data_IF_926201916586
#
_entry.id   IF_926201916586
#
_cell.length_a   1.000
_cell.length_b   1.000
_cell.length_c   1.000
_cell.angle_alpha   90.00
_cell.angle_beta   90.00
_cell.angle_gamma   90.00
#
_symmetry.space_group_name_H-M   'P 1'
#
loop_
_entity.id
_entity.type
_entity.pdbx_description
1 polymer ?
#
# COMPACT_ATOMS: atom_id res chain seq x y z
N UNK A 1 -10.18 20.11 19.86
CA UNK A 1 -10.43 18.72 20.97
C UNK A 1 -8.81 18.55 20.67
N UNK A 2 -7.61 18.63 21.35
CA UNK A 2 -6.29 17.91 21.16
C UNK A 2 -6.61 16.75 21.51
N UNK A 3 -6.51 16.14 20.14
CA UNK A 3 -6.19 14.36 19.68
C UNK A 3 -5.24 13.74 20.03
N UNK A 4 -5.22 13.65 21.54
CA UNK A 4 -3.64 12.99 21.78
C UNK A 4 -4.04 11.64 22.28
N UNK A 5 -3.74 11.07 20.59
CA UNK A 5 -3.61 9.54 20.70
C UNK A 5 -2.76 8.75 21.63
N UNK A 6 -2.89 7.93 22.06
CA UNK A 6 -2.07 6.96 23.34
C UNK A 6 -0.94 6.62 22.06
N UNK A 7 0.37 6.61 22.48
CA UNK A 7 1.71 6.70 21.96
C UNK A 7 1.58 5.17 21.38
N UNK A 8 2.45 5.31 20.27
CA UNK A 8 2.69 3.80 19.66
C UNK A 8 3.98 3.67 20.60
N UNK A 9 4.19 2.01 20.92
CA UNK A 9 5.55 1.60 22.07
C UNK A 9 6.46 1.13 20.42
N UNK A 10 7.32 1.06 20.11
CA UNK A 10 8.10 0.59 19.72
C UNK A 10 9.55 -0.97 19.93
N UNK A 11 9.19 -2.25 20.10
CA UNK A 11 9.76 -2.91 20.80
C UNK A 11 11.54 -2.91 20.30
N UNK A 12 11.70 -2.53 18.98
CA UNK A 12 12.78 -2.75 18.32
C UNK A 12 13.59 -1.28 18.08
N UNK A 13 14.35 -0.57 18.52
CA UNK A 13 15.38 0.88 17.87
C UNK A 13 15.50 0.40 16.45
N UNK A 14 16.64 -0.59 16.18
CA UNK A 14 17.57 -0.74 15.42
C UNK A 14 17.19 -1.72 14.39
N UNK A 15 16.35 -1.11 13.19
CA UNK A 15 16.50 -2.42 12.04
C UNK A 15 17.22 -3.13 11.59
N UNK A 16 17.14 -4.06 10.88
CA UNK A 16 17.97 -5.03 10.32
C UNK A 16 18.54 -4.80 9.18
N UNK A 17 19.92 -4.41 9.09
CA UNK A 17 20.83 -4.13 8.27
C UNK A 17 20.75 -5.04 6.78
N UNK A 18 21.11 -4.13 5.53
CA UNK A 18 20.49 -4.95 4.27
C UNK A 18 21.07 -6.35 4.20
N UNK A 19 20.41 -7.36 3.97
CA UNK A 19 20.87 -8.70 3.95
C UNK A 19 21.16 -9.44 5.43
N UNK A 20 20.71 -8.67 6.50
CA UNK A 20 20.65 -9.68 7.93
C UNK A 20 19.41 -9.63 8.04
N UNK A 21 19.21 -11.07 9.09
CA UNK A 21 17.77 -11.15 9.61
C UNK A 21 17.28 -10.66 10.55
N UNK A 22 16.73 -10.37 11.73
CA UNK A 22 16.38 -9.99 13.07
C UNK A 22 15.34 -11.07 13.52
N UNK A 23 15.03 -11.90 14.46
CA UNK A 23 13.82 -12.39 15.22
C UNK A 23 12.87 -11.54 15.72
N UNK A 24 11.23 -11.09 15.75
CA UNK A 24 10.52 -10.44 15.62
C UNK A 24 9.55 -10.80 16.90
N UNK A 25 9.31 -11.91 16.14
CA UNK A 25 8.55 -12.66 16.96
C UNK A 25 8.61 -14.36 16.97
N UNK A 26 8.11 -15.26 17.45
CA UNK A 26 8.05 -16.58 17.69
C UNK A 26 8.09 -17.33 16.20
N UNK A 27 9.10 -17.71 15.29
CA UNK A 27 8.87 -17.97 14.63
C UNK A 27 9.30 -16.85 13.02
N UNK A 28 9.07 -15.86 13.68
CA UNK A 28 9.13 -14.92 12.64
C UNK A 28 10.15 -14.01 11.99
N UNK A 29 11.04 -13.63 11.33
CA UNK A 29 12.36 -12.83 11.35
C UNK A 29 11.76 -11.84 10.35
N UNK A 30 12.28 -10.54 10.37
CA UNK A 30 12.21 -9.33 10.12
C UNK A 30 13.77 -9.31 9.31
N UNK A 31 13.82 -9.03 7.96
CA UNK A 31 14.54 -8.45 6.81
C UNK A 31 14.11 -7.09 6.42
N UNK A 32 15.06 -6.07 5.93
CA UNK A 32 14.86 -5.08 5.30
C UNK A 32 15.29 -5.29 4.07
N UNK A 33 14.90 -4.79 2.65
CA UNK A 33 15.38 -4.35 1.21
C UNK A 33 15.55 -2.87 1.23
N UNK A 34 16.35 -2.31 0.60
CA UNK A 34 16.63 -0.88 0.36
C UNK A 34 15.42 -0.87 -1.03
N UNK A 35 14.63 0.33 -1.03
CA UNK A 35 14.26 1.24 -2.48
C UNK A 35 15.22 2.64 -2.70
N UNK A 36 14.91 2.52 -4.30
CA UNK A 36 15.54 3.67 -5.14
C UNK A 36 14.52 5.08 -4.77
N UNK A 37 13.74 4.96 -3.64
CA UNK A 37 13.05 6.33 -3.43
C UNK A 37 13.19 7.13 -2.01
N UNK A 38 12.39 8.57 -1.66
CA UNK A 38 12.74 9.13 -0.65
C UNK A 38 12.20 8.29 0.41
N UNK A 39 11.52 7.01 0.34
CA UNK A 39 11.07 5.85 1.58
C UNK A 39 12.44 4.96 0.84
N UNK A 40 13.53 4.80 1.88
CA UNK A 40 14.02 4.34 1.60
C UNK A 40 14.57 2.52 1.85
N UNK A 41 13.36 2.10 2.41
CA UNK A 41 13.37 0.70 2.94
C UNK A 41 11.87 -0.29 2.72
N UNK A 42 11.77 -1.26 2.36
CA UNK A 42 10.77 -2.02 2.47
C UNK A 42 11.49 -3.15 3.90
N UNK A 43 10.32 -3.50 4.35
CA UNK A 43 9.98 -4.95 5.43
C UNK A 43 9.71 -5.98 4.93
N UNK A 44 10.10 -6.71 4.96
CA UNK A 44 9.85 -8.23 4.48
C UNK A 44 9.92 -9.34 6.06
N UNK A 45 9.18 -10.20 5.48
CA UNK A 45 9.10 -11.33 6.95
C UNK A 45 9.52 -12.88 6.18
N UNK A 46 10.09 -13.24 6.80
CA UNK A 46 10.10 -14.51 6.58
C UNK A 46 9.23 -15.62 8.11
N UNK A 47 8.93 -16.71 8.01
CA UNK A 47 8.17 -17.26 8.62
C UNK A 47 8.26 -18.67 8.50
N UNK A 48 8.89 -19.38 10.12
CA UNK A 48 9.74 -20.85 9.77
C UNK A 48 7.94 -21.34 9.70
N UNK A 49 8.42 -22.09 8.58
CA UNK A 49 7.47 -22.98 8.73
C UNK A 49 8.00 -24.76 7.89
N UNK A 50 8.29 -25.29 9.28
CA UNK A 50 8.71 -26.81 9.61
C UNK A 50 9.70 -26.70 8.89
N UNK A 51 10.58 -27.67 8.34
CA UNK A 51 11.64 -27.56 7.62
C UNK A 51 12.13 -26.26 6.44
N UNK A 52 11.08 -25.37 6.53
CA UNK A 52 11.17 -24.63 5.42
C UNK A 52 11.12 -23.67 5.83
N UNK A 53 10.38 -21.94 4.74
CA UNK A 53 10.55 -20.83 5.09
C UNK A 53 9.20 -20.24 4.46
N UNK A 54 8.52 -19.77 4.66
CA UNK A 54 7.14 -18.93 4.25
C UNK A 54 7.76 -17.77 3.84
N UNK A 55 8.32 -16.90 2.42
CA UNK A 55 8.41 -15.79 2.28
C UNK A 55 7.36 -14.53 2.38
N UNK A 56 7.01 -13.70 3.24
CA UNK A 56 6.03 -12.42 2.94
C UNK A 56 6.76 -10.79 2.77
N UNK A 57 5.69 -10.84 0.97
CA UNK A 57 6.70 -9.53 -0.14
C UNK A 57 7.85 -9.98 -0.20
N UNK A 58 8.34 -9.66 -1.56
CA UNK A 58 9.72 -9.98 -2.03
C UNK A 58 10.57 -8.66 -2.39
N UNK A 59 10.29 -7.46 -2.06
CA UNK A 59 11.01 -6.25 -2.50
C UNK A 59 10.98 -5.82 -3.97
N UNK A 60 11.41 -4.63 -4.28
CA UNK A 60 11.49 -4.35 -5.59
C UNK A 60 12.60 -4.55 -6.40
N UNK A 61 12.34 -4.80 -7.87
CA UNK A 61 13.13 -5.74 -8.55
C UNK A 61 14.53 -5.55 -9.53
N UNK A 62 15.61 -4.96 -8.54
CA UNK A 62 16.97 -4.52 -8.24
C UNK A 62 17.70 -5.81 -8.12
N UNK A 63 19.15 -5.27 -8.84
CA UNK A 63 20.23 -6.45 -8.49
C UNK A 63 20.45 -6.55 -7.45
N UNK A 64 20.74 -4.94 -6.80
CA UNK A 64 21.25 -5.12 -5.24
C UNK A 64 20.15 -5.82 -4.30
N UNK A 65 18.75 -5.51 -4.27
CA UNK A 65 17.59 -6.40 -3.62
C UNK A 65 17.79 -8.18 -3.84
N UNK A 66 18.21 -8.88 -5.67
CA UNK A 66 18.47 -9.79 -5.89
C UNK A 66 19.78 -10.67 -4.77
N UNK A 67 20.39 -9.18 -4.73
CA UNK A 67 21.72 -9.86 -3.99
C UNK A 67 21.87 -10.20 -3.01
N UNK A 68 21.30 -9.50 -2.21
CA UNK A 68 20.75 -9.67 -0.78
C UNK A 68 20.13 -10.85 -0.63
N UNK A 69 19.11 -11.18 -1.37
CA UNK A 69 18.16 -12.25 -1.39
C UNK A 69 19.16 -13.50 -0.90
N UNK A 70 20.16 -13.27 -2.43
CA UNK A 70 21.33 -15.00 -2.60
C UNK A 70 21.97 -15.17 -1.20
N UNK A 71 22.16 -13.70 -0.80
CA UNK A 71 23.32 -13.66 0.49
C UNK A 71 22.60 -14.36 1.85
N UNK A 72 21.14 -13.95 1.56
CA UNK A 72 20.07 -14.65 3.14
C UNK A 72 19.92 -16.23 2.95
N UNK A 73 20.04 -16.35 1.40
CA UNK A 73 19.01 -17.69 1.25
C UNK A 73 20.86 -18.84 1.30
N UNK A 74 21.89 -18.51 1.60
CA UNK A 74 23.04 -18.85 1.59
C UNK A 74 23.68 -18.76 3.19
N UNK A 75 23.15 -17.67 4.10
CA UNK A 75 23.73 -17.56 5.37
C UNK A 75 23.01 -17.72 6.17
N UNK A 76 21.47 -17.08 6.16
CA UNK A 76 20.46 -16.87 7.32
C UNK A 76 19.46 -17.70 7.28
N UNK A 77 18.81 -18.69 6.08
CA UNK A 77 17.99 -19.61 6.29
C UNK A 77 18.12 -20.93 6.89
N UNK A 78 19.50 -21.34 7.28
CA UNK A 78 20.02 -22.39 7.54
C UNK A 78 19.97 -23.53 6.87
N UNK A 79 20.05 -23.84 5.70
CA UNK A 79 20.02 -24.56 4.38
C UNK A 79 18.54 -25.11 4.11
N UNK A 80 17.57 -24.59 4.66
CA UNK A 80 15.81 -24.68 4.50
C UNK A 80 15.71 -24.24 3.59
N UNK A 81 14.57 -24.84 2.59
CA UNK A 81 14.31 -24.04 0.76
C UNK A 81 13.31 -23.07 1.12
N UNK A 82 12.74 -22.62 0.80
CA UNK A 82 11.31 -21.59 0.70
C UNK A 82 10.30 -22.93 0.14
N UNK A 83 9.22 -22.92 0.85
CA UNK A 83 7.85 -23.49 0.53
C UNK A 83 6.88 -22.89 0.05
N UNK A 84 6.76 -21.57 0.30
CA UNK A 84 5.94 -20.81 0.31
C UNK A 84 6.17 -19.16 -0.43
N UNK A 85 5.72 -18.40 -1.13
CA UNK A 85 5.62 -17.00 -1.68
C UNK A 85 4.47 -16.13 -1.50
N UNK A 86 4.14 -15.60 -0.51
CA UNK A 86 3.03 -14.57 0.29
C UNK A 86 3.36 -13.29 -0.52
N UNK A 87 2.61 -12.56 -1.26
CA UNK A 87 2.48 -11.11 -1.50
C UNK A 87 0.94 -10.20 -0.58
N UNK A 88 1.52 -9.48 -0.38
CA UNK A 88 0.79 -8.41 0.12
C UNK A 88 -0.38 -8.20 -0.97
N UNK A 89 -0.23 -7.11 -1.68
CA UNK A 89 -0.17 -6.33 -2.55
C UNK A 89 0.13 -6.33 -3.93
N UNK A 90 0.03 -5.97 -4.90
CA UNK A 90 0.58 -5.51 -6.13
C UNK A 90 1.64 -4.43 -6.56
N UNK A 91 2.08 -3.40 -5.69
CA UNK A 91 3.13 -2.44 -5.70
C UNK A 91 3.97 -3.05 -5.55
N UNK A 92 5.03 -2.11 -6.83
CA UNK A 92 6.22 -2.69 -7.03
C UNK A 92 7.19 -2.94 -6.31
N UNK A 93 7.30 -2.71 -4.58
CA UNK A 93 7.91 -2.91 -3.66
C UNK A 93 7.80 -4.11 -2.85
N UNK A 94 6.71 -4.63 -3.13
CA UNK A 94 6.26 -5.94 -2.48
C UNK A 94 6.07 -7.24 -3.54
N UNK A 95 5.61 -7.30 -4.79
CA UNK A 95 5.66 -8.13 -5.93
C UNK A 95 6.81 -8.21 -6.59
N UNK A 96 8.06 -7.28 -6.51
CA UNK A 96 8.89 -7.26 -7.63
C UNK A 96 9.43 -8.06 -7.80
N UNK A 97 9.96 -8.94 -6.90
CA UNK A 97 10.71 -10.19 -7.34
C UNK A 97 9.57 -11.51 -6.80
N UNK A 98 8.47 -11.26 -7.18
CA UNK A 98 8.11 -12.70 -6.74
C UNK A 98 8.39 -13.54 -7.52
N UNK A 99 8.17 -12.94 -9.12
CA UNK A 99 8.42 -14.28 -10.22
C UNK A 99 9.66 -14.68 -10.16
N UNK A 100 10.65 -14.28 -9.81
CA UNK A 100 12.24 -14.26 -9.53
C UNK A 100 12.15 -15.67 -8.79
N UNK A 101 11.86 -14.66 -7.55
CA UNK A 101 11.59 -15.98 -6.32
C UNK A 101 10.61 -17.26 -6.75
N UNK A 102 9.85 -17.22 -7.21
CA UNK A 102 8.70 -18.64 -7.56
C UNK A 102 9.52 -19.44 -8.86
N UNK A 103 10.46 -18.54 -9.33
CA UNK A 103 11.23 -19.90 -10.18
C UNK A 103 12.42 -19.92 -9.42
N UNK A 104 13.28 -19.51 -8.67
CA UNK A 104 13.87 -20.08 -7.96
C UNK A 104 13.75 -20.81 -6.59
N UNK A 105 12.61 -21.02 -6.49
CA UNK A 105 12.13 -22.46 -5.47
C UNK A 105 11.44 -23.23 -5.89
N UNK A 106 10.78 -22.98 -7.40
CA UNK A 106 9.93 -23.77 -7.44
C UNK A 106 8.38 -23.64 -6.73
N UNK A 107 8.16 -22.78 -6.39
CA UNK A 107 6.60 -22.62 -5.71
C UNK A 107 5.75 -21.18 -6.29
N UNK A 108 4.36 -21.70 -6.10
CA UNK A 108 3.23 -20.95 -6.54
C UNK A 108 3.55 -19.33 -5.72
N UNK A 109 2.91 -18.43 -5.99
CA UNK A 109 2.97 -17.24 -5.64
C UNK A 109 1.70 -17.18 -4.48
N UNK A 110 1.05 -16.43 -3.87
CA UNK A 110 -0.17 -16.65 -2.90
C UNK A 110 -0.23 -14.90 -2.54
N UNK A 111 -1.69 -14.47 -3.26
CA UNK A 111 -2.21 -13.52 -3.32
C UNK A 111 -3.42 -13.46 -3.46
N UNK A 112 -3.93 -11.94 -3.16
CA UNK A 112 -5.68 -11.85 -4.08
C UNK A 112 -5.69 -11.73 -5.55
N UNK A 113 -7.02 -11.97 -5.59
CA UNK A 113 -7.27 -12.43 -7.07
C UNK A 113 -7.35 -10.65 -7.94
N UNK A 114 -7.24 -9.49 -7.17
CA UNK A 114 -7.42 -8.63 -7.90
C UNK A 114 -5.92 -7.96 -8.09
N UNK A 115 -5.05 -8.31 -6.70
CA UNK A 115 -3.83 -8.01 -6.96
C UNK A 115 -2.69 -8.61 -7.56
N UNK A 116 -3.17 -9.86 -8.05
CA UNK A 116 -2.49 -10.23 -8.88
C UNK A 116 -3.12 -9.90 -10.68
N UNK A 117 -4.17 -9.71 -10.61
CA UNK A 117 -5.00 -8.83 -11.68
C UNK A 117 -3.77 -7.73 -12.37
N UNK A 118 -3.82 -6.95 -11.38
CA UNK A 118 -3.34 -5.55 -11.38
C UNK A 118 -1.87 -5.58 -11.90
N UNK A 119 -0.99 -6.03 -10.62
CA UNK A 119 -0.04 -6.64 -11.39
C UNK A 119 -0.14 -6.81 -12.64
N UNK A 120 -0.34 -7.83 -13.15
CA UNK A 120 -0.18 -8.28 -14.38
C UNK A 120 -1.13 -7.43 -15.15
N UNK A 121 -1.86 -6.31 -15.10
CA UNK A 121 -2.25 -5.19 -16.38
C UNK A 121 -1.04 -4.58 -16.66
N UNK A 122 -0.87 -4.26 -15.04
CA UNK A 122 0.36 -2.95 -14.80
C UNK A 122 1.43 -3.14 -15.51
N UNK A 123 2.03 -4.32 -15.21
CA UNK A 123 3.20 -5.00 -16.07
C UNK A 123 3.12 -4.81 -17.63
N UNK A 124 1.94 -4.64 -17.96
CA UNK A 124 2.03 -5.04 -19.60
C UNK A 124 0.99 -3.81 -20.32
N UNK A 125 1.44 -2.59 -19.43
CA UNK A 125 0.27 -1.50 -19.97
C UNK A 125 1.59 -0.63 -21.14
N UNK A 126 0.48 -0.56 -21.76
CA UNK A 126 0.78 0.12 -22.83
C UNK A 126 0.22 1.11 -23.32
N UNK A 127 0.32 2.06 -24.68
CA UNK A 127 0.09 3.45 -24.51
C UNK A 127 -1.38 3.95 -24.29
N UNK A 128 -2.22 2.61 -24.93
CA UNK A 128 -3.77 2.71 -24.31
C UNK A 128 -4.01 3.74 -23.09
N UNK A 129 -2.88 3.33 -21.93
CA UNK A 129 -3.21 3.60 -20.66
C UNK A 129 -2.68 5.06 -20.42
N UNK A 130 -1.74 5.96 -21.78
CA UNK A 130 -1.06 6.87 -21.29
C UNK A 130 -2.61 7.88 -21.91
N UNK A 131 -3.21 7.51 -22.55
CA UNK A 131 -4.24 8.55 -23.04
C UNK A 131 -5.36 8.63 -21.89
N UNK A 132 -5.68 7.28 -21.39
CA UNK A 132 -6.95 7.55 -20.28
C UNK A 132 -6.18 8.50 -18.75
N UNK A 133 -4.74 7.98 -18.63
CA UNK A 133 -4.05 9.12 -17.44
C UNK A 133 -3.79 10.57 -18.00
N UNK A 134 -3.58 10.61 -19.12
CA UNK A 134 -3.48 12.25 -19.64
C UNK A 134 -5.12 13.27 -19.58
N UNK A 135 -6.19 12.36 -19.80
CA UNK A 135 -7.20 12.57 -19.94
C UNK A 135 -7.88 12.79 -18.41
N UNK A 136 -7.44 11.84 -17.35
CA UNK A 136 -7.24 12.18 -15.82
C UNK A 136 -6.87 12.90 -15.28
N UNK A 137 -5.42 13.39 -15.76
CA UNK A 137 -5.01 14.19 -14.93
C UNK A 137 -5.26 15.55 -15.27
N UNK A 138 -5.73 15.75 -16.77
CA UNK A 138 -6.19 17.09 -17.22
C UNK A 138 -7.83 17.21 -16.64
N UNK A 139 -8.70 16.56 -16.14
CA UNK A 139 -10.05 17.06 -15.60
C UNK A 139 -9.48 17.35 -14.26
N UNK A 140 -8.53 16.61 -13.91
CA UNK A 140 -7.89 16.84 -12.30
C UNK A 140 -7.64 18.48 -11.94
N UNK A 141 -7.48 18.81 -13.33
CA UNK A 141 -7.04 20.94 -13.21
C UNK A 141 -5.36 20.71 -13.72
N UNK A 142 -4.60 19.60 -13.60
CA UNK A 142 -3.34 19.81 -14.54
C UNK A 142 -3.04 20.42 -15.82
N UNK A 143 -2.01 21.52 -16.36
CA UNK A 143 -1.99 21.77 -17.54
C UNK A 143 -1.29 20.75 -18.64
N UNK A 144 -1.70 21.25 -20.15
CA UNK A 144 -1.34 20.43 -20.51
C UNK A 144 0.04 19.41 -20.66
N UNK A 145 1.27 20.05 -20.20
CA UNK A 145 2.51 19.53 -20.14
C UNK A 145 2.79 18.52 -19.07
N UNK A 146 2.32 19.19 -18.05
CA UNK A 146 1.83 17.95 -16.68
C UNK A 146 0.86 16.93 -16.95
N UNK A 147 0.13 17.10 -17.86
CA UNK A 147 -1.02 15.76 -17.82
C UNK A 147 0.04 14.76 -18.76
N UNK A 148 1.16 15.56 -19.65
CA UNK A 148 1.63 14.50 -20.38
C UNK A 148 3.07 14.10 -19.00
N UNK A 149 3.56 14.41 -18.89
CA UNK A 149 4.47 14.11 -17.82
C UNK A 149 3.83 13.47 -16.50
N UNK A 150 2.48 13.16 -16.26
CA UNK A 150 1.56 12.40 -15.41
C UNK A 150 1.44 10.59 -16.58
N UNK A 151 0.86 11.06 -17.60
CA UNK A 151 0.75 10.18 -18.48
C UNK A 151 1.94 8.77 -18.69
N UNK A 152 3.15 9.81 -18.46
CA UNK A 152 4.57 8.98 -18.36
C UNK A 152 4.92 8.09 -17.39
N UNK A 153 3.92 8.50 -15.95
CA UNK A 153 4.39 8.13 -14.87
C UNK A 153 4.13 6.50 -14.36
N UNK A 154 3.15 5.82 -15.34
CA UNK A 154 2.92 4.70 -15.01
C UNK A 154 3.64 3.61 -15.70
N UNK A 155 4.33 3.79 -16.78
CA UNK A 155 5.84 3.63 -17.32
C UNK A 155 6.57 3.22 -16.47
N UNK A 156 6.96 3.58 -14.93
CA UNK A 156 7.82 3.29 -14.11
C UNK A 156 7.46 1.93 -13.40
N UNK A 157 6.25 1.42 -13.32
CA UNK A 157 5.81 0.40 -12.76
C UNK A 157 6.44 -1.20 -13.14
N UNK A 158 6.50 -1.30 -14.56
CA UNK A 158 7.50 -2.28 -15.33
C UNK A 158 9.47 -2.68 -14.82
N UNK A 159 9.94 -1.46 -14.10
CA UNK A 159 11.40 -1.37 -13.65
C UNK A 159 11.11 -1.77 -12.56
N UNK A 160 9.96 -1.84 -11.50
CA UNK A 160 10.02 -2.74 -9.93
C UNK A 160 9.18 -3.96 -9.99
N UNK A 161 8.57 -3.90 -11.63
CA UNK A 161 7.70 -5.27 -11.93
C UNK A 161 7.83 -6.00 -13.15
N UNK A 162 9.71 -6.67 -12.99
CA UNK A 162 9.43 -6.60 -14.86
C UNK A 162 9.37 -8.30 -15.17
N UNK A 163 8.61 -9.07 -14.23
CA UNK A 163 7.21 -10.04 -14.48
C UNK A 163 6.87 -10.26 -13.25
N UNK A 164 5.67 -11.55 -14.04
CA UNK A 164 4.69 -11.31 -12.59
C UNK A 164 4.03 -13.26 -12.75
N UNK A 165 4.48 -14.35 -11.80
CA UNK A 165 3.97 -15.01 -12.25
C UNK A 165 2.58 -15.71 -13.18
N UNK A 166 2.79 -16.55 -13.79
CA UNK A 166 1.60 -16.79 -14.34
C UNK A 166 0.36 -17.22 -14.20
N UNK A 167 0.67 -18.13 -12.65
CA UNK A 167 -0.26 -18.31 -12.13
C UNK A 167 -0.38 -18.27 -10.42
N UNK A 168 -1.70 -18.35 -9.83
CA UNK A 168 -1.57 -17.99 -8.29
C UNK A 168 -2.43 -18.88 -7.65
N UNK A 169 -1.85 -19.09 -6.27
CA UNK A 169 -3.34 -19.76 -4.97
C UNK A 169 -4.01 -18.23 -4.57
N UNK A 170 -4.80 -18.70 -4.34
CA UNK A 170 -5.86 -17.43 -4.01
C UNK A 170 -5.83 -17.51 -2.92
N UNK A 171 -5.58 -15.90 -2.39
CA UNK A 171 -5.84 -15.78 -0.76
C UNK A 171 -6.83 -14.89 -0.70
N UNK A 172 -8.04 -15.49 0.54
CA UNK A 172 -9.24 -14.45 -0.07
C UNK A 172 -9.68 -14.04 1.82
N UNK A 173 -10.35 -13.12 1.71
CA UNK A 173 -10.69 -12.29 3.75
C UNK A 173 -11.52 -13.24 4.14
N UNK A 174 -11.24 -13.53 5.59
CA UNK A 174 -11.11 -14.82 6.06
C UNK A 174 -10.50 -15.95 5.65
N UNK A 175 -9.89 -16.25 5.09
CA UNK A 175 -9.07 -17.71 4.69
C UNK A 175 -8.13 -17.35 6.13
N UNK A 176 -8.36 -18.91 6.42
CA UNK A 176 -7.05 -19.64 7.29
C UNK A 176 -5.99 -19.82 6.53
N UNK A 177 -4.42 -20.12 6.37
CA UNK A 177 -3.27 -20.26 6.04
C UNK A 177 -2.56 -21.12 6.98
N UNK A 178 -2.44 -22.58 7.12
CA UNK A 178 -1.23 -22.84 8.15
C UNK A 178 0.42 -22.66 7.80
N UNK A 179 0.67 -22.28 8.56
CA UNK A 179 2.39 -21.72 7.95
C UNK A 179 2.87 -22.02 9.04
N UNK A 180 3.83 -22.98 9.55
CA UNK A 180 4.15 -23.89 10.82
C UNK A 180 3.66 -24.04 11.99
N UNK A 181 2.64 -24.85 11.64
CA UNK A 181 2.05 -24.85 12.66
C UNK A 181 0.74 -24.47 13.49
N UNK A 182 0.25 -23.31 12.89
CA UNK A 182 0.18 -21.71 13.37
C UNK A 182 -0.97 -21.71 12.53
N UNK A 183 -1.89 -21.36 12.71
CA UNK A 183 -3.13 -20.82 11.87
C UNK A 183 -2.78 -19.25 11.63
N UNK A 184 -2.51 -18.75 10.33
CA UNK A 184 -2.36 -17.16 10.12
C UNK A 184 -4.09 -16.82 9.27
N UNK A 185 -4.54 -16.11 9.77
CA UNK A 185 -5.81 -15.65 9.27
C UNK A 185 -6.05 -14.32 8.27
N UNK A 186 -6.20 -14.53 7.02
CA UNK A 186 -6.04 -13.49 6.06
C UNK A 186 -6.99 -13.05 6.61
N UNK A 187 -7.00 -10.99 6.38
CA UNK A 187 -8.08 -10.04 6.42
C UNK A 187 -7.68 -9.24 5.39
N UNK A 188 -8.71 -8.70 4.82
CA UNK A 188 -8.22 -8.14 3.22
C UNK A 188 -8.76 -6.51 3.87
N UNK A 189 -7.64 -5.67 3.37
CA UNK A 189 -8.17 -4.43 3.19
C UNK A 189 -8.19 -3.34 2.06
N UNK A 190 -8.90 -2.62 1.62
CA UNK A 190 -9.23 -2.04 0.10
C UNK A 190 -8.43 -0.70 0.53
N UNK A 191 -8.61 -0.01 -0.98
CA UNK A 191 -8.25 1.40 0.11
C UNK A 191 -6.83 2.10 -0.81
N UNK A 192 -5.93 1.53 0.12
CA UNK A 192 -4.43 1.57 -0.67
C UNK A 192 -4.20 1.04 -2.16
N UNK A 193 -4.67 -0.40 -1.62
CA UNK A 193 -4.84 -1.38 -2.92
C UNK A 193 -6.13 -2.44 -3.00
N UNK A 194 -6.41 -2.74 -4.40
CA UNK A 194 -7.94 -3.15 -4.09
C UNK A 194 -8.52 -4.50 -3.43
N UNK A 195 -7.41 -5.06 -3.00
CA UNK A 195 -7.34 -6.34 -1.92
C UNK A 195 -6.34 -6.44 -1.08
N UNK A 196 -5.73 -5.80 -0.90
CA UNK A 196 -4.45 -5.80 0.17
C UNK A 196 -4.46 -7.31 1.60
N UNK A 197 -3.78 -8.27 1.63
CA UNK A 197 -3.89 -9.42 2.21
C UNK A 197 -3.03 -8.92 3.85
N UNK A 198 -3.98 -8.61 4.33
CA UNK A 198 -2.87 -8.60 5.83
C UNK A 198 -3.11 -9.91 6.55
N UNK A 199 -1.90 -10.78 7.19
CA UNK A 199 -1.78 -12.03 7.47
C UNK A 199 -1.87 -11.89 9.42
N UNK A 200 -2.94 -12.16 10.43
CA UNK A 200 -2.96 -12.34 11.26
C UNK A 200 -2.95 -13.51 12.06
N UNK A 201 -1.99 -13.96 13.03
CA UNK A 201 -1.70 -15.19 14.14
C UNK A 201 -1.73 -14.48 15.09
N UNK A 202 -3.11 -15.25 15.93
CA UNK A 202 -3.06 -14.84 17.53
C UNK A 202 -2.18 -15.28 17.99
N UNK A 203 -1.37 -16.98 17.83
CA UNK A 203 -0.88 -17.34 18.87
C UNK A 203 0.44 -16.89 18.69
N UNK A 204 1.00 -16.17 17.49
CA UNK A 204 2.41 -15.57 17.94
C UNK A 204 1.84 -14.05 18.20
N UNK A 205 1.06 -13.71 18.93
CA UNK A 205 0.60 -12.34 19.01
C UNK A 205 0.97 -11.32 17.95
N UNK A 206 0.97 -11.33 16.32
CA UNK A 206 1.30 -10.62 15.69
C UNK A 206 0.57 -10.49 14.05
N UNK A 207 0.75 -9.29 13.33
CA UNK A 207 -0.38 -8.46 12.73
C UNK A 207 1.01 -8.04 11.10
N UNK A 208 0.79 -9.11 10.02
CA UNK A 208 1.43 -8.46 9.10
C UNK A 208 0.37 -7.59 8.41
N UNK A 209 1.01 -6.05 8.39
CA UNK A 209 -0.19 -5.05 8.20
C UNK A 209 -0.37 -4.93 6.79
N UNK A 210 1.20 -5.22 5.70
CA UNK A 210 1.52 -4.59 4.57
C UNK A 210 1.94 -2.95 4.77
N UNK A 211 0.67 -2.02 3.68
CA UNK A 211 0.62 -1.04 3.85
C UNK A 211 -0.99 -0.45 4.29
N UNK A 212 -1.27 -1.05 4.85
CA UNK A 212 -2.85 -1.09 5.38
C UNK A 212 -2.95 -0.08 6.84
N UNK A 213 -1.67 -0.29 7.26
CA UNK A 213 -1.73 0.47 8.57
C UNK A 213 0.29 0.84 8.72
N UNK A 214 0.57 1.68 8.77
CA UNK A 214 1.78 2.20 8.73
C UNK A 214 1.99 2.83 9.93
N UNK A 215 2.98 2.91 10.76
CA UNK A 215 3.11 3.94 12.03
C UNK A 215 3.50 5.49 12.26
N UNK A 216 4.05 5.62 10.94
CA UNK A 216 4.31 7.29 10.67
C UNK A 216 3.59 8.09 9.93
N UNK A 217 3.60 6.98 8.42
CA UNK A 217 3.00 7.98 7.27
C UNK A 217 1.79 7.45 7.10
N UNK A 218 1.05 8.10 6.84
CA UNK A 218 -0.34 7.42 6.06
C UNK A 218 0.00 7.03 4.87
N UNK A 219 -0.65 5.66 4.47
CA UNK A 219 -0.60 4.75 3.52
C UNK A 219 -1.41 5.48 2.40
N UNK A 220 -0.63 5.65 1.07
CA UNK A 220 -1.36 6.81 -0.04
C UNK A 220 -2.60 5.65 -0.17
N UNK A 221 -3.49 6.70 -0.43
CA UNK A 221 -5.30 6.46 -1.00
C UNK A 221 -5.44 7.27 -2.21
N UNK A 222 -5.46 7.02 -2.98
CA UNK A 222 -5.71 7.16 -4.49
C UNK A 222 -6.86 6.85 -5.07
N UNK A 223 -7.39 7.81 -5.92
CA UNK A 223 -8.32 7.31 -6.96
C UNK A 223 -6.93 7.50 -8.44
N UNK A 224 -7.46 6.40 -9.03
CA UNK A 224 -6.49 5.80 -10.22
C UNK A 224 -7.27 6.09 -11.47
N UNK A 225 -6.46 6.20 -12.46
CA UNK A 225 -7.11 6.69 -13.82
C UNK A 225 -7.67 5.60 -14.59
N UNK A 226 -7.74 4.08 -13.85
CA UNK A 226 -8.32 3.41 -14.41
C UNK A 226 -9.49 3.12 -13.82
N UNK A 227 -10.15 3.63 -12.74
CA UNK A 227 -11.37 3.71 -11.79
C UNK A 227 -11.63 5.55 -11.19
N UNK A 228 -11.31 6.05 -12.39
CA UNK A 228 -11.99 7.43 -12.23
C UNK A 228 -12.72 8.23 -11.27
N UNK A 229 -13.66 7.61 -10.91
CA UNK A 229 -15.00 7.40 -10.42
C UNK A 229 -14.72 6.70 -9.05
N UNK A 230 -13.94 6.43 -8.92
CA UNK A 230 -13.88 5.38 -7.52
C UNK A 230 -13.48 6.09 -5.62
N UNK A 231 -14.20 5.49 -5.14
CA UNK A 231 -14.15 5.96 -3.81
C UNK A 231 -13.61 5.23 -3.04
N UNK A 232 -11.81 5.19 -2.92
CA UNK A 232 -10.90 4.19 -2.15
C UNK A 232 -10.73 4.76 -1.26
N UNK A 233 -11.21 6.07 -0.57
CA UNK A 233 -11.20 6.71 0.60
C UNK A 233 -11.90 5.58 1.74
N UNK A 234 -13.24 5.91 1.34
CA UNK A 234 -14.65 5.05 2.03
C UNK A 234 -14.48 3.35 2.52
N UNK A 235 -13.53 3.33 1.12
CA UNK A 235 -12.99 1.48 1.48
C UNK A 235 -12.46 1.57 2.14
N UNK A 236 -11.27 2.23 2.51
CA UNK A 236 -9.72 2.34 3.25
C UNK A 236 -10.16 2.93 4.38
N UNK A 237 -11.45 3.41 5.00
CA UNK A 237 -11.76 3.88 6.28
C UNK A 237 -13.17 3.04 6.84
N UNK A 238 -13.49 1.94 5.92
CA UNK A 238 -13.90 0.76 6.35
C UNK A 238 -12.91 -0.37 6.41
N UNK A 239 -11.88 -0.66 5.28
CA UNK A 239 -10.99 -1.37 6.09
C UNK A 239 -10.20 -1.68 7.20
N UNK A 240 -9.91 0.27 7.60
CA UNK A 240 -9.74 0.54 9.16
C UNK A 240 -10.29 0.04 10.16
N UNK A 241 -11.89 0.04 9.93
CA UNK A 241 -12.88 -0.07 11.02
C UNK A 241 -12.98 -1.80 11.17
N UNK A 242 -12.97 -2.75 10.13
CA UNK A 242 -12.86 -3.85 10.15
C UNK A 242 -11.36 -4.31 10.49
N UNK A 243 -10.63 -3.78 10.69
CA UNK A 243 -9.40 -4.51 11.18
C UNK A 243 -9.06 -4.37 12.92
N UNK A 244 -9.73 -3.12 12.97
CA UNK A 244 -9.75 -2.80 14.33
C UNK A 244 -11.07 -3.41 15.16
N UNK A 245 -11.72 -4.35 14.31
CA UNK A 245 -12.89 -5.20 15.19
C UNK A 245 -12.36 -6.45 15.12
N UNK A 246 -11.65 -7.00 13.77
CA UNK A 246 -11.05 -8.66 13.77
C UNK A 246 -9.83 -8.33 14.92
N UNK A 247 -9.12 -7.28 14.71
CA UNK A 247 -7.37 -7.99 15.76
C UNK A 247 -7.67 -7.07 16.65
N UNK A 248 -6.93 -7.67 18.42
CA UNK A 248 -6.95 -7.39 19.39
C UNK A 248 -5.82 -6.38 19.78
N UNK A 249 -6.45 -5.47 20.53
CA UNK A 249 -5.07 -4.37 20.45
C UNK A 249 -3.90 -4.60 20.74
N UNK A 250 -3.55 -5.39 21.68
CA UNK A 250 -2.06 -6.33 21.79
C UNK A 250 -1.21 -6.42 20.95
N UNK A 251 -1.71 -6.96 19.46
CA UNK A 251 -1.17 -7.43 18.96
C UNK A 251 -0.02 -6.69 18.28
N UNK A 252 1.41 -7.19 18.46
CA UNK A 252 2.89 -6.55 17.97
C UNK A 252 2.35 -6.97 16.11
N UNK A 253 1.86 -5.33 15.92
CA UNK A 253 1.94 -4.88 13.99
C UNK A 253 3.10 -5.02 13.31
N UNK A 254 3.77 -5.51 12.48
CA UNK A 254 4.20 -5.99 11.30
C UNK A 254 4.16 -5.17 10.16
N UNK A 255 4.70 -3.32 9.80
CA UNK A 255 4.26 -2.98 8.79
C UNK A 255 5.60 -2.79 7.66
N UNK A 256 5.01 -2.71 6.60
CA UNK A 256 5.86 -2.63 5.24
C UNK A 256 6.90 -1.79 5.69
N UNK A 257 6.39 -0.62 5.85
CA UNK A 257 7.77 0.32 5.98
C UNK A 257 7.67 0.94 7.50
N UNK A 258 9.20 1.82 8.22
CA UNK A 258 9.02 2.28 9.70
C UNK A 258 9.37 0.78 10.16
N UNK A 259 8.98 1.22 11.45
CA UNK A 259 9.14 -0.08 12.45
C UNK A 259 8.31 -0.65 12.57
N UNK A 260 8.75 -2.15 13.32
CA UNK A 260 7.23 -3.09 14.22
C UNK A 260 6.85 -2.21 15.37
N UNK A 261 6.36 -1.91 15.92
CA UNK A 261 4.89 -1.48 16.50
C UNK A 261 3.48 -2.23 17.25
N UNK A 262 3.42 -1.58 18.73
CA UNK A 262 2.13 -1.98 19.42
C UNK A 262 1.22 -0.52 19.12
N UNK A 263 -0.07 -0.93 19.13
CA UNK A 263 -0.92 0.35 19.48
C UNK A 263 -1.71 0.37 17.95
N UNK A 264 -1.82 -0.80 17.74
CA UNK A 264 -3.04 -1.21 16.09
C UNK A 264 -4.04 0.31 16.57
N UNK A 265 -5.13 -0.05 17.39
CA UNK A 265 -6.37 0.28 17.73
C UNK A 265 -5.94 1.79 17.86
N UNK A 266 -5.33 2.56 18.61
CA UNK A 266 -4.55 3.54 18.91
C UNK A 266 -4.03 4.24 17.11
N UNK A 267 -3.53 3.69 16.27
CA UNK A 267 -3.23 3.69 15.39
C UNK A 267 -4.02 3.81 14.02
N UNK A 268 -4.99 3.37 14.12
CA UNK A 268 -5.97 3.37 13.41
C UNK A 268 -7.35 4.36 13.78
N UNK A 269 -7.15 4.71 15.01
CA UNK A 269 -8.11 6.26 15.32
C UNK A 269 -7.54 7.56 14.92
N UNK A 270 -5.85 7.16 14.87
CA UNK A 270 -5.07 8.47 14.28
C UNK A 270 -5.42 8.68 13.02
N UNK A 271 -4.93 6.97 11.93
CA UNK A 271 -5.34 7.26 10.24
C UNK A 271 -6.83 7.94 10.21
N UNK A 272 -7.98 7.71 11.03
CA UNK A 272 -9.28 8.02 10.33
C UNK A 272 -9.36 9.58 11.05
N UNK A 273 -8.82 9.88 11.86
CA UNK A 273 -8.60 11.26 12.27
C UNK A 273 -8.28 12.64 11.25
N UNK A 274 -7.07 11.44 11.13
CA UNK A 274 -6.17 12.38 9.87
C UNK A 274 -6.79 12.79 8.16
N UNK A 275 -7.77 11.85 8.43
CA UNK A 275 -8.58 11.67 6.91
C UNK A 275 -9.85 13.06 7.44
N UNK A 276 -10.15 12.40 8.00
CA UNK A 276 -11.44 13.89 8.56
C UNK A 276 -10.99 14.91 8.44
N UNK A 277 -9.71 15.18 8.99
CA UNK A 277 -9.08 17.10 9.26
C UNK A 277 -9.37 17.40 7.59
N UNK A 278 -8.71 15.96 6.59
CA UNK A 278 -8.58 16.17 5.76
C UNK A 278 -9.63 17.15 4.95
N UNK A 279 -10.31 16.30 4.72
CA UNK A 279 -11.80 16.41 4.31
C UNK A 279 -12.24 17.91 5.49
N UNK A 280 -12.62 18.29 6.33
CA UNK A 280 -12.82 19.70 6.63
C UNK A 280 -11.65 20.31 6.05
N UNK A 281 -10.65 20.27 5.45
CA UNK A 281 -9.71 21.69 5.13
C UNK A 281 -10.44 21.59 3.91
N UNK A 282 -10.96 20.54 2.74
CA UNK A 282 -11.39 20.51 1.68
C UNK A 282 -12.57 21.22 1.44
N UNK A 283 -13.49 20.37 2.74
CA UNK A 283 -15.10 21.88 2.89
C UNK A 283 -14.67 23.12 2.69
N UNK A 284 -14.10 23.13 3.54
CA UNK A 284 -13.28 25.13 4.18
C UNK A 284 -12.70 25.68 2.70
N UNK A 285 -12.16 25.28 1.50
CA UNK A 285 -11.72 25.54 0.33
C UNK A 285 -12.54 25.33 -0.84
N UNK A 286 -13.56 24.42 -0.97
CA UNK A 286 -14.67 24.21 -1.99
C UNK A 286 -15.56 25.20 -1.16
N UNK A 287 -15.90 26.01 -0.39
CA UNK A 287 -16.64 27.12 -0.53
C UNK A 287 -16.71 28.09 -1.81
N UNK A 288 -15.72 28.02 -2.65
CA UNK A 288 -15.78 28.27 -4.12
C UNK A 288 -15.50 26.88 -4.75
N UNK A 289 -15.72 26.92 -5.99
CA UNK A 289 -15.39 25.77 -7.27
C UNK A 289 -14.10 25.90 -7.35
N UNK A 290 -13.30 24.24 -6.75
CA UNK A 290 -12.13 24.26 -7.01
C UNK A 290 -11.42 22.76 -7.77
N UNK A 291 -10.68 22.77 -8.23
CA UNK A 291 -9.89 21.56 -9.16
C UNK A 291 -9.83 20.84 -7.78
N UNK A 292 -9.06 19.62 -8.31
CA UNK A 292 -8.17 18.85 -7.51
C UNK A 292 -6.71 19.36 -7.25
N UNK A 293 -6.53 20.25 -8.23
CA UNK A 293 -4.98 20.73 -8.65
C UNK A 293 -5.22 21.66 -7.31
N UNK A 294 -5.86 22.63 -7.45
CA UNK A 294 -6.35 24.29 -6.34
C UNK A 294 -5.66 23.62 -4.84
N UNK A 295 -6.39 22.52 -4.91
CA UNK A 295 -5.97 22.12 -3.43
C UNK A 295 -4.85 21.30 -2.96
N UNK A 296 -4.03 21.03 -3.56
CA UNK A 296 -2.26 20.24 -3.31
C UNK A 296 -2.23 21.43 -2.61
N UNK A 297 -2.28 22.71 -2.80
CA UNK A 297 -1.41 23.52 -1.68
C UNK A 297 -2.22 23.54 -0.13
N UNK A 298 -3.21 23.40 0.00
CA UNK A 298 -4.25 23.26 0.91
C UNK A 298 -3.79 21.95 1.65
N UNK A 299 -3.64 20.92 1.20
CA UNK A 299 -3.32 19.58 1.57
C UNK A 299 -1.78 19.58 2.01
N UNK A 300 -0.90 19.81 1.43
CA UNK A 300 0.32 19.78 1.09
C UNK A 300 1.15 20.65 1.21
N UNK A 301 1.66 21.38 2.45
CA UNK A 301 2.00 22.12 2.23
C UNK A 301 3.84 22.96 2.30
N UNK A 302 4.18 21.82 1.46
CA UNK A 302 5.71 21.42 0.87
C UNK A 302 5.75 21.41 -0.35
N UNK A 303 6.70 21.70 -1.00
CA UNK A 303 6.87 21.98 -2.74
C UNK A 303 6.70 20.34 -2.86
N UNK A 304 6.04 19.94 -4.02
CA UNK A 304 6.37 18.44 -4.58
C UNK A 304 7.03 18.16 -5.79
N UNK A 305 7.69 17.37 -5.76
CA UNK A 305 8.18 16.76 -7.08
C UNK A 305 6.93 16.17 -7.76
N UNK A 306 7.67 15.83 -8.99
CA UNK A 306 6.82 15.37 -10.18
C UNK A 306 6.14 14.26 -9.79
N UNK A 307 7.07 12.89 -8.93
CA UNK A 307 6.41 12.04 -8.50
C UNK A 307 5.19 12.08 -7.28
N UNK A 308 5.85 12.98 -6.37
CA UNK A 308 5.02 13.15 -5.60
C UNK A 308 3.54 14.17 -5.90
N UNK A 309 3.86 15.00 -6.70
CA UNK A 309 2.12 15.10 -7.20
C UNK A 309 1.82 14.53 -7.89
N UNK A 310 1.76 13.44 -8.46
CA UNK A 310 0.96 12.44 -8.97
C UNK A 310 0.09 11.25 -7.37
N UNK A 311 0.78 11.15 -6.24
CA UNK A 311 0.73 10.51 -5.57
C UNK A 311 -0.69 11.33 -4.23
N UNK A 312 -0.10 13.13 -4.88
CA UNK A 312 -0.96 14.07 -4.30
C UNK A 312 -2.55 14.03 -4.73
N UNK A 313 -2.36 14.35 -6.44
CA UNK A 313 -3.64 14.50 -7.17
C UNK A 313 -4.64 13.21 -6.90
N UNK A 314 -3.93 11.70 -6.93
CA UNK A 314 -5.13 11.04 -6.51
C UNK A 314 -5.42 10.99 -5.19
N UNK A 315 -4.98 11.35 -3.84
CA UNK A 315 -5.30 11.31 -2.55
C UNK A 315 -6.10 13.01 -2.83
N UNK A 316 -6.13 14.11 -3.08
CA UNK A 316 -7.04 15.02 -3.04
C UNK A 316 -8.38 14.44 -3.53
N UNK A 317 -7.97 13.56 -5.13
CA UNK A 317 -9.20 13.35 -5.81
C UNK A 317 -9.87 12.01 -4.75
N UNK A 318 -9.58 11.83 -4.40
CA UNK A 318 -9.88 10.44 -2.89
C UNK A 318 -10.63 10.76 -1.74
N UNK A 319 -9.97 12.52 -1.50
CA UNK A 319 -11.49 12.96 -0.43
C UNK A 319 -12.36 13.77 -1.08
N UNK A 320 -12.17 13.84 -2.09
CA UNK A 320 -13.31 15.07 -3.21
C UNK A 320 -13.97 13.85 -3.20
N UNK A 321 -13.70 12.43 -3.83
CA UNK A 321 -14.86 11.90 -3.92
C UNK A 321 -16.13 11.01 -3.11
N UNK A 322 -14.79 11.01 -1.73
CA UNK A 322 -15.61 10.81 -0.65
C UNK A 322 -16.44 11.74 -0.32
N UNK A 323 -16.31 12.88 0.25
CA UNK A 323 -17.12 13.88 -0.11
C UNK A 323 -18.24 14.16 -0.67
N UNK A 324 -18.07 13.83 -2.10
CA UNK A 324 -19.09 13.93 -3.13
C UNK A 324 -20.00 12.71 -3.48
N UNK A 325 -19.57 11.47 -2.77
CA UNK A 325 -21.04 9.94 -2.46
C UNK A 325 -21.27 10.51 -1.03
N UNK A 326 -20.82 10.82 0.10
CA UNK A 326 -21.53 11.70 1.35
C UNK A 326 -22.33 12.46 0.58
N UNK A 327 -22.42 13.18 -0.12
CA UNK A 327 -23.40 14.38 -0.53
C UNK A 327 -22.91 15.59 -0.06
N UNK A 328 -21.83 16.05 0.14
CA UNK A 328 -21.43 17.20 1.05
C UNK A 328 -20.83 18.31 -0.47
N UNK A 329 -20.50 17.29 -1.69
CA UNK A 329 -19.47 18.09 -3.29
C UNK A 329 -20.47 18.27 -3.88
N UNK A 330 -20.93 19.03 -4.65
CA UNK A 330 -21.16 18.68 -6.01
C UNK A 330 -19.86 18.68 -6.94
N UNK A 331 -19.75 18.07 -8.04
CA UNK A 331 -19.21 17.82 -8.96
C UNK A 331 -19.36 18.94 -10.41
N UNK A 332 -18.77 19.82 -10.71
CA UNK A 332 -19.28 20.27 -11.86
C UNK A 332 -17.72 20.78 -12.94
N UNK A 333 -18.48 20.07 -14.36
CA UNK A 333 -17.40 20.33 -15.33
C UNK A 333 -17.50 21.64 -16.20
N UNK A 334 -16.43 22.45 -15.68
CA UNK A 334 -16.09 23.38 -16.62
C UNK A 334 -16.04 23.74 -17.71
N UNK A 335 -16.32 24.92 -19.00
CA UNK A 335 -16.13 24.80 -20.07
C UNK A 335 -14.55 24.89 -20.23
N UNK A 336 -13.16 24.65 -19.54
CA UNK A 336 -11.65 24.52 -19.85
C UNK A 336 -12.25 22.50 -20.00
N UNK A 337 -12.94 21.70 -19.16
CA UNK A 337 -13.25 20.83 -19.56
C UNK A 337 -12.45 19.95 -18.27
N UNK A 338 -12.03 21.11 -17.67
CA UNK A 338 -11.60 20.45 -15.68
C UNK A 338 -13.12 20.31 -14.29
N UNK A 339 -12.59 19.04 -13.86
CA UNK A 339 -13.44 19.16 -12.62
C UNK A 339 -13.26 20.14 -11.51
N UNK A 340 -14.65 21.03 -11.01
CA UNK A 340 -14.45 21.40 -9.86
C UNK A 340 -15.66 21.02 -8.98
N UNK A 341 -15.03 20.88 -7.95
CA UNK A 341 -15.90 20.77 -7.05
C UNK A 341 -16.65 21.60 -5.75
N UNK A 342 -17.53 21.67 -5.27
CA UNK A 342 -17.85 23.14 -4.67
C UNK A 342 -18.96 22.57 -3.44
N UNK A 343 -19.23 23.28 -2.53
CA UNK A 343 -19.75 22.56 -1.14
C UNK A 343 -21.31 23.13 -1.79
N UNK A 344 -22.33 21.59 -1.30
CA UNK A 344 -23.62 21.35 -1.81
C UNK A 344 -24.39 22.39 -1.17
N UNK A 345 -25.30 23.38 -1.81
CA UNK A 345 -26.42 24.38 -0.68
C UNK A 345 -27.30 23.13 -0.66
N UNK A 346 -27.48 23.70 0.84
CA UNK A 346 -28.73 22.82 1.27
C UNK A 346 -29.77 23.17 0.91
#
# INVERSE_FOLDING_TARGET
MDGSFAPLRFPVADPPAPGETVPIAPGVLWLRMPLPFALDHINLWLIADGDAWTIVDTGYAMPESKALWERIFAERLGGRPVSRIIVTHYHPDHIGLADWLCERWRVRLWTTEKEWLHARVMSREGDDFASSRREFARRAGLDAASSELFSEHGKGYRRGVPSVPASFERLADGMSVAIGGREWRVIVGEGHAPELACLCCAEAGVLISGDQVLPKISPNVSVQAHEPDGDPLARYLASLAKLRAAVPPEVLVLPSHNLPFFGLHARIDALAAHHQARCEEILTACVTPQSAVDLLPVLFRRPLDRHQTAFALGEALAHLHYLMVQGALDRVLGSDGVYRFVVREK
#
